data_IF_040471968232
#
_entry.id   IF_040471968232
#
_cell.length_a   1.000
_cell.length_b   1.000
_cell.length_c   1.000
_cell.angle_alpha   90.00
_cell.angle_beta   90.00
_cell.angle_gamma   90.00
#
_symmetry.space_group_name_H-M   'P 1'
#
loop_
_entity.id
_entity.type
_entity.pdbx_description
1 polymer ?
#
# COMPACT_ATOMS: atom_id res chain seq x y z
N UNK A 1 74.56 6.73 27.07
CA UNK A 1 72.98 6.15 27.41
C UNK A 1 71.96 6.29 27.25
N UNK A 2 71.39 6.72 26.69
CA UNK A 2 69.99 7.69 25.91
C UNK A 2 68.93 7.02 25.14
N UNK A 3 67.69 6.68 26.10
CA UNK A 3 67.17 5.27 25.63
C UNK A 3 65.81 6.63 25.24
N UNK A 4 65.79 6.17 23.52
CA UNK A 4 64.32 6.72 23.20
C UNK A 4 63.26 5.90 23.84
N UNK A 5 62.41 6.54 23.82
CA UNK A 5 60.73 5.45 23.97
C UNK A 5 60.28 5.51 23.47
N UNK A 6 60.07 5.28 21.87
CA UNK A 6 59.20 5.26 20.62
C UNK A 6 57.26 5.12 21.07
N UNK A 7 56.72 6.33 21.31
CA UNK A 7 55.25 5.81 21.55
C UNK A 7 54.50 5.78 20.09
N UNK A 8 54.30 4.28 19.88
CA UNK A 8 53.60 4.08 19.05
C UNK A 8 51.74 4.77 19.05
N UNK A 9 51.70 6.01 18.65
CA UNK A 9 49.97 6.26 18.69
C UNK A 9 49.38 4.96 16.95
N UNK A 10 48.17 4.41 18.16
CA UNK A 10 47.33 3.64 17.31
C UNK A 10 46.02 4.25 16.68
N UNK A 11 46.14 4.51 15.81
CA UNK A 11 45.11 5.67 14.95
C UNK A 11 43.51 4.68 14.85
N UNK A 12 43.22 4.19 15.75
CA UNK A 12 41.75 3.55 15.57
C UNK A 12 40.96 4.15 14.26
N UNK A 13 40.81 3.53 13.07
CA UNK A 13 39.80 4.06 12.25
C UNK A 13 38.53 3.93 12.82
N UNK A 14 37.22 4.28 13.30
CA UNK A 14 35.79 4.29 13.75
C UNK A 14 35.11 3.74 11.80
N UNK A 15 35.22 2.86 11.70
CA UNK A 15 34.64 2.26 10.66
C UNK A 15 32.74 2.26 11.34
N UNK A 16 32.55 3.61 10.23
CA UNK A 16 30.99 4.02 10.72
C UNK A 16 30.18 3.28 10.01
N UNK A 17 28.91 2.31 10.55
CA UNK A 17 28.29 1.04 9.87
C UNK A 17 27.97 2.42 8.39
N UNK A 18 27.77 1.53 7.21
CA UNK A 18 26.63 2.02 6.04
C UNK A 18 25.19 2.69 6.41
N UNK A 19 24.98 3.70 6.42
CA UNK A 19 23.44 3.91 6.91
C UNK A 19 23.06 3.59 5.26
N UNK A 20 21.85 2.37 6.40
CA UNK A 20 20.86 1.35 5.47
C UNK A 20 20.08 2.54 5.28
N UNK A 21 19.88 3.19 3.75
CA UNK A 21 18.92 3.64 3.17
C UNK A 21 17.75 2.56 3.33
N UNK A 22 16.88 2.51 4.42
CA UNK A 22 15.88 1.95 4.71
C UNK A 22 14.78 2.91 3.76
N UNK A 23 14.42 2.06 2.42
CA UNK A 23 13.32 2.60 1.47
C UNK A 23 12.31 2.83 1.99
N UNK A 24 11.23 3.72 2.37
CA UNK A 24 10.32 4.08 3.06
C UNK A 24 9.18 3.19 2.03
N UNK A 25 8.26 2.36 2.25
CA UNK A 25 7.56 1.57 0.94
C UNK A 25 6.39 2.70 0.75
N UNK A 26 6.19 3.00 -0.38
CA UNK A 26 5.06 3.70 -0.43
C UNK A 26 3.99 3.35 -1.90
N UNK A 27 3.04 3.36 -1.76
CA UNK A 27 1.85 3.05 -2.35
C UNK A 27 1.56 4.20 -3.44
N UNK A 28 0.34 3.93 -4.10
CA UNK A 28 -0.25 4.73 -4.97
C UNK A 28 -1.72 3.71 -5.35
N UNK A 29 -2.54 4.77 -5.43
CA UNK A 29 -4.14 4.38 -6.11
C UNK A 29 -4.61 4.38 -7.13
N UNK A 30 -4.91 3.16 -7.88
CA UNK A 30 -5.33 3.35 -9.09
C UNK A 30 -6.91 2.90 -9.45
N UNK A 31 -7.20 3.14 -10.21
CA UNK A 31 -8.42 2.80 -10.94
C UNK A 31 -8.55 3.20 -12.42
N UNK A 32 -10.00 2.35 -13.08
CA UNK A 32 -9.87 2.15 -14.28
C UNK A 32 -9.70 3.83 -15.40
N UNK A 33 -9.15 3.45 -16.43
CA UNK A 33 -9.02 4.97 -17.21
C UNK A 33 -9.85 5.37 -17.79
N UNK A 34 -10.98 4.92 -17.32
CA UNK A 34 -12.21 5.19 -17.90
C UNK A 34 -13.13 6.14 -16.98
N UNK A 35 -12.38 5.25 -15.29
CA UNK A 35 -13.60 5.65 -14.07
C UNK A 35 -13.17 7.72 -14.29
N UNK A 36 -14.50 8.53 -13.78
CA UNK A 36 -13.84 9.94 -13.96
C UNK A 36 -13.60 10.79 -12.58
N UNK A 37 -13.26 9.61 -11.44
CA UNK A 37 -12.67 9.89 -10.04
C UNK A 37 -11.32 10.74 -10.19
N UNK A 38 -10.92 11.43 -9.89
CA UNK A 38 -9.33 12.33 -9.83
C UNK A 38 -9.21 11.78 -8.63
N UNK A 39 -9.52 12.35 -7.66
CA UNK A 39 -9.24 12.48 -6.19
C UNK A 39 -9.94 11.84 -5.21
N UNK A 40 -9.94 10.82 -3.89
CA UNK A 40 -11.04 10.50 -2.63
C UNK A 40 -10.10 10.78 -1.80
N UNK A 41 -10.69 11.34 -0.53
CA UNK A 41 -10.82 11.59 0.58
C UNK A 41 -10.14 9.75 1.45
N UNK A 42 -9.03 9.71 2.12
CA UNK A 42 -8.65 8.82 2.40
C UNK A 42 -9.61 7.54 3.48
N UNK A 43 -10.54 8.26 4.19
CA UNK A 43 -11.74 7.70 4.48
C UNK A 43 -12.38 7.32 4.16
N UNK A 44 -12.87 7.39 2.61
CA UNK A 44 -13.61 7.24 1.22
C UNK A 44 -12.86 5.88 0.82
N UNK A 45 -11.20 6.02 0.26
CA UNK A 45 -10.88 4.84 0.47
C UNK A 45 -11.17 3.56 0.84
N UNK A 46 -10.81 4.03 2.63
CA UNK A 46 -11.14 3.04 3.31
C UNK A 46 -12.45 2.53 3.71
N UNK A 47 -13.44 3.24 3.33
CA UNK A 47 -14.45 2.85 3.27
C UNK A 47 -15.37 2.12 1.89
N UNK A 48 -14.07 2.52 0.97
CA UNK A 48 -14.54 0.79 -0.37
C UNK A 48 -14.01 0.06 0.31
N UNK A 49 -12.53 0.00 0.52
CA UNK A 49 -12.12 -1.50 0.45
C UNK A 49 -12.81 -2.35 1.87
N UNK A 50 -13.51 -1.79 3.01
CA UNK A 50 -13.86 -2.16 3.95
C UNK A 50 -15.13 -2.53 3.32
N UNK A 51 -16.03 -2.43 1.87
CA UNK A 51 -17.69 -2.85 1.74
C UNK A 51 -18.29 -1.66 2.20
N UNK A 52 -18.45 -0.67 2.91
CA UNK A 52 -19.17 0.32 3.25
C UNK A 52 -19.70 1.18 2.29
N UNK A 53 -18.64 1.12 0.85
CA UNK A 53 -19.19 1.77 -0.15
C UNK A 53 -18.68 1.15 -1.16
N UNK A 54 -20.17 0.97 -2.22
CA UNK A 54 -19.87 -0.03 -3.21
C UNK A 54 -20.45 0.66 -4.50
N UNK A 55 -20.49 2.03 -4.95
CA UNK A 55 -20.78 2.43 -5.94
C UNK A 55 -19.98 3.85 -6.12
N UNK A 56 -19.79 3.98 -7.48
CA UNK A 56 -19.13 5.17 -8.02
C UNK A 56 -20.23 6.45 -8.03
N UNK A 57 -19.82 7.59 -7.78
CA UNK A 57 -21.40 8.79 -8.16
C UNK A 57 -21.90 8.40 -8.98
N UNK A 58 -21.04 7.76 -10.56
CA UNK A 58 -22.02 7.18 -11.74
C UNK A 58 -22.71 6.34 -11.46
N UNK A 59 -23.06 5.56 -10.13
CA UNK A 59 -23.76 4.41 -9.88
C UNK A 59 -23.54 3.28 -10.37
N UNK A 60 -21.95 3.05 -11.23
CA UNK A 60 -21.44 2.07 -11.24
C UNK A 60 -21.08 1.21 -10.19
N UNK A 61 -20.63 -0.14 -10.17
CA UNK A 61 -20.50 -0.95 -8.82
C UNK A 61 -18.89 -0.61 -8.37
N UNK A 62 -18.81 -0.37 -7.31
CA UNK A 62 -16.63 -0.74 -7.15
C UNK A 62 -16.54 -1.78 -7.06
N UNK A 63 -15.30 -2.23 -7.89
CA UNK A 63 -14.86 -3.07 -7.51
C UNK A 63 -13.46 -3.33 -7.10
N UNK A 64 -13.10 -3.62 -5.98
CA UNK A 64 -12.03 -3.21 -5.19
C UNK A 64 -11.00 -4.55 -5.29
N UNK A 65 -9.52 -4.51 -5.80
CA UNK A 65 -8.60 -5.74 -5.44
C UNK A 65 -7.78 -5.32 -4.70
N UNK A 66 -7.52 -6.30 -3.58
CA UNK A 66 -6.24 -5.86 -2.73
C UNK A 66 -5.06 -6.57 -3.03
N UNK A 67 -4.41 -7.01 -2.77
CA UNK A 67 -2.81 -7.64 -2.67
C UNK A 67 -3.13 -8.71 -1.19
N UNK A 68 -2.79 -9.72 -1.65
CA UNK A 68 -2.27 -11.24 -0.71
C UNK A 68 -1.63 -10.27 0.97
N UNK A 69 -1.83 -11.22 1.75
CA UNK A 69 -0.79 -10.83 3.12
C UNK A 69 0.32 -10.99 2.70
N UNK A 70 1.33 -10.56 3.59
CA UNK A 70 2.62 -9.98 3.59
C UNK A 70 3.60 -9.02 2.54
N UNK A 71 2.79 -8.84 1.53
CA UNK A 71 3.03 -7.58 1.07
C UNK A 71 3.25 -6.25 1.71
N UNK A 72 4.72 -5.69 1.39
CA UNK A 72 4.88 -4.64 2.41
C UNK A 72 4.23 -3.68 1.72
N UNK A 73 3.06 -3.60 0.64
CA UNK A 73 2.65 -2.14 0.12
C UNK A 73 1.63 -2.06 0.22
N UNK A 74 0.78 -3.91 1.34
CA UNK A 74 -0.31 -4.13 1.68
C UNK A 74 0.04 -3.24 2.89
N UNK A 75 0.80 -3.61 3.48
CA UNK A 75 0.96 -3.57 4.99
C UNK A 75 0.74 -2.08 4.83
N UNK A 76 1.84 -1.01 4.69
CA UNK A 76 1.85 0.29 4.03
C UNK A 76 0.54 0.95 3.84
N UNK A 77 -0.79 -0.15 2.82
CA UNK A 77 -1.60 0.98 2.92
C UNK A 77 -3.40 0.61 4.09
N UNK A 78 -2.34 -0.47 4.37
CA UNK A 78 -3.55 -0.79 5.12
C UNK A 78 -3.46 0.16 7.08
N UNK A 79 -2.02 0.28 7.25
CA UNK A 79 -1.84 1.28 8.34
C UNK A 79 -2.50 2.50 7.70
N UNK A 80 -2.12 2.96 6.93
CA UNK A 80 -2.14 4.84 6.33
C UNK A 80 -3.67 4.78 5.99
N UNK A 81 -4.52 3.97 5.44
CA UNK A 81 -5.61 4.28 4.99
C UNK A 81 -7.03 3.85 6.13
N UNK A 82 -6.64 2.32 6.31
CA UNK A 82 -7.44 2.21 7.25
C UNK A 82 -7.06 2.17 9.27
N UNK A 83 -6.05 2.85 9.64
CA UNK A 83 -5.43 3.18 10.47
C UNK A 83 -5.15 1.60 11.63
N UNK A 84 -5.22 0.91 10.90
CA UNK A 84 -5.25 -0.44 11.27
C UNK A 84 -4.01 -1.50 11.14
N UNK A 85 -3.58 -2.60 11.84
CA UNK A 85 -2.70 -3.59 11.36
C UNK A 85 -3.48 -4.38 10.94
N UNK A 86 -2.35 -5.54 10.09
CA UNK A 86 -3.11 -6.67 9.25
C UNK A 86 -4.33 -7.40 9.94
N UNK A 87 -3.49 -7.65 11.64
CA UNK A 87 -4.56 -8.93 12.56
C UNK A 87 -5.55 -8.17 12.57
N UNK A 88 -5.69 -7.05 12.74
CA UNK A 88 -7.54 -5.71 13.06
C UNK A 88 -8.17 -6.15 11.97
N UNK A 89 -7.14 -5.82 10.69
CA UNK A 89 -8.24 -6.08 9.38
C UNK A 89 -8.82 -7.72 9.35
N UNK A 90 -8.14 -8.50 9.61
CA UNK A 90 -8.57 -10.01 9.26
C UNK A 90 -9.43 -10.29 10.40
N UNK A 91 -9.57 -9.68 11.04
CA UNK A 91 -10.53 -9.86 12.68
C UNK A 91 -11.67 -9.18 12.04
N UNK A 92 -12.05 -7.92 11.23
CA UNK A 92 -13.10 -7.36 11.18
C UNK A 92 -13.88 -7.80 9.85
N UNK A 93 -12.84 -8.80 8.86
CA UNK A 93 -13.24 -10.09 7.46
C UNK A 93 -13.72 -11.23 8.21
N UNK A 94 -13.73 -11.60 9.54
CA UNK A 94 -13.82 -12.71 9.82
C UNK A 94 -15.29 -11.92 10.57
N UNK A 95 -15.18 -11.04 11.40
CA UNK A 95 -16.71 -10.86 11.95
C UNK A 95 -18.01 -10.40 10.82
N UNK A 96 -17.53 -9.87 9.86
CA UNK A 96 -18.21 -10.04 8.28
C UNK A 96 -18.15 -10.95 7.79
N UNK A 97 -17.85 -12.01 7.73
CA UNK A 97 -18.21 -13.25 7.05
C UNK A 97 -19.68 -14.23 7.86
N UNK A 98 -18.51 -14.20 9.52
CA UNK A 98 -19.87 -14.84 10.17
C UNK A 98 -20.46 -14.42 10.30
N UNK A 99 -20.92 -12.97 10.44
CA UNK A 99 -22.09 -12.45 10.84
C UNK A 99 -23.17 -12.35 9.20
N UNK A 100 -22.53 -13.33 8.07
CA UNK A 100 -23.02 -13.22 6.38
C UNK A 100 -23.39 -11.83 5.89
N UNK A 101 -23.06 -10.35 6.37
CA UNK A 101 -22.71 -9.24 5.78
C UNK A 101 -22.13 -8.86 4.42
N UNK A 102 -21.07 -9.76 4.62
CA UNK A 102 -19.92 -8.88 3.20
C UNK A 102 -18.65 -10.03 3.34
N UNK A 103 -18.05 -10.17 2.62
CA UNK A 103 -16.55 -10.76 2.27
C UNK A 103 -15.42 -9.62 1.42
N UNK A 104 -14.39 -10.28 2.22
CA UNK A 104 -13.02 -9.43 1.55
C UNK A 104 -12.74 -9.16 -0.15
N UNK A 105 -12.52 -8.60 -0.69
CA UNK A 105 -11.99 -7.65 -1.69
C UNK A 105 -10.91 -8.83 -2.31
N UNK A 106 -11.12 -9.52 -3.45
CA UNK A 106 -10.29 -10.53 -4.22
C UNK A 106 -8.94 -9.81 -4.26
N UNK A 107 -7.67 -10.67 -3.91
CA UNK A 107 -6.17 -10.28 -3.67
C UNK A 107 -5.55 -11.02 -4.65
N UNK A 108 -4.56 -10.02 -5.16
CA UNK A 108 -3.90 -10.54 -5.90
C UNK A 108 -2.53 -10.51 -5.24
N UNK A 109 -1.18 -10.98 -6.41
CA UNK A 109 -0.04 -11.70 -5.65
C UNK A 109 0.74 -10.42 -5.68
N UNK A 110 0.92 -9.84 -6.89
CA UNK A 110 1.59 -9.22 -7.75
C UNK A 110 0.68 -7.53 -8.52
N UNK A 111 1.48 -6.40 -8.07
CA UNK A 111 1.28 -4.95 -8.78
C UNK A 111 0.85 -5.83 -10.40
N UNK A 112 1.44 -6.70 -11.53
CA UNK A 112 1.28 -6.77 -12.77
C UNK A 112 -0.33 -7.26 -12.57
N UNK A 113 -0.37 -8.30 -11.46
CA UNK A 113 -1.81 -8.55 -11.82
C UNK A 113 -2.90 -7.69 -11.34
N UNK A 114 -2.81 -6.62 -10.29
CA UNK A 114 -3.52 -5.27 -9.89
C UNK A 114 -4.13 -4.78 -10.84
N UNK A 115 -3.17 -3.96 -11.79
CA UNK A 115 -2.86 -3.67 -13.08
C UNK A 115 -3.93 -4.49 -14.35
N UNK A 116 -3.69 -5.53 -14.07
CA UNK A 116 -4.44 -6.14 -14.92
C UNK A 116 -6.26 -5.91 -14.85
N UNK A 117 -5.98 -6.42 -13.37
CA UNK A 117 -7.64 -6.30 -12.84
C UNK A 117 -8.36 -4.74 -13.43
N UNK A 118 -7.76 -4.19 -12.90
CA UNK A 118 -8.06 -2.62 -13.19
C UNK A 118 -8.22 -2.22 -14.48
N UNK A 119 -7.63 -2.76 -15.42
CA UNK A 119 -7.52 -2.11 -16.98
C UNK A 119 -8.81 -3.00 -17.54
N UNK A 120 -9.24 -4.43 -17.04
CA UNK A 120 -10.14 -4.75 -17.53
C UNK A 120 -11.97 -4.44 -17.10
N UNK A 121 -11.68 -4.26 -15.59
CA UNK A 121 -12.93 -3.24 -14.81
C UNK A 121 -12.85 -2.16 -15.22
N UNK A 122 -14.41 -2.20 -15.30
CA UNK A 122 -14.65 -0.48 -15.29
C UNK A 122 -14.62 0.32 -13.45
N UNK A 123 -15.14 -0.40 -13.38
CA UNK A 123 -15.54 -0.23 -11.72
C UNK A 123 -14.45 -0.53 -10.79
N UNK A 124 -13.21 -0.87 -11.50
CA UNK A 124 -12.01 -1.47 -10.05
C UNK A 124 -11.71 -0.16 -9.69
N UNK A 125 -11.34 -0.60 -8.33
CA UNK A 125 -10.04 -0.12 -7.98
C UNK A 125 -8.87 -0.98 -7.25
N UNK A 126 -7.44 -0.14 -7.32
CA UNK A 126 -6.77 -0.88 -6.14
C UNK A 126 -5.52 0.02 -5.68
N UNK A 127 -4.46 -0.66 -5.48
CA UNK A 127 -3.49 -0.36 -4.85
C UNK A 127 -2.17 -1.06 -5.46
N UNK A 128 -1.05 0.19 -5.82
CA UNK A 128 0.41 -0.90 -6.27
C UNK A 128 1.43 -0.10 -5.83
N UNK A 129 2.59 -0.42 -5.55
CA UNK A 129 3.95 0.50 -5.38
C UNK A 129 4.29 1.57 -6.18
N UNK A 130 4.42 3.00 -5.31
CA UNK A 130 4.38 4.13 -5.69
C UNK A 130 5.34 3.73 -7.30
N UNK A 131 6.81 3.36 -7.25
CA UNK A 131 7.26 3.56 -8.11
C UNK A 131 7.42 2.41 -9.62
N UNK A 132 6.32 1.85 -9.20
CA UNK A 132 5.00 0.69 -10.38
C UNK A 132 5.08 1.68 -12.23
N UNK A 133 5.40 1.49 -12.88
CA UNK A 133 4.73 2.30 -13.92
C UNK A 133 3.04 1.47 -13.51
N UNK A 134 2.45 2.32 -14.33
CA UNK A 134 1.03 2.71 -14.26
C UNK A 134 0.53 2.76 -15.58
N UNK A 135 0.86 2.38 -16.55
CA UNK A 135 0.31 2.17 -18.03
C UNK A 135 -1.01 1.89 -18.28
N UNK A 136 -1.84 2.71 -19.21
CA UNK A 136 -3.41 3.09 -19.37
C UNK A 136 -4.53 2.21 -18.49
N UNK A 137 -3.99 3.03 -16.84
CA UNK A 137 -4.96 3.07 -15.82
C UNK A 137 -4.58 4.28 -15.49
N UNK A 138 -5.70 4.82 -14.27
CA UNK A 138 -5.46 6.23 -14.07
C UNK A 138 -5.38 5.77 -12.67
N UNK A 139 -4.16 6.80 -11.91
CA UNK A 139 -3.50 7.47 -10.23
C UNK A 139 -4.74 8.52 -9.64
N UNK A 140 -5.37 8.06 -8.69
CA UNK A 140 -6.01 9.26 -8.10
C UNK A 140 -5.08 9.92 -7.16
N UNK A 141 -5.72 10.97 -6.45
CA UNK A 141 -5.22 11.68 -5.57
C UNK A 141 -5.77 11.05 -4.14
N UNK A 142 -4.64 10.46 -3.17
CA UNK A 142 -5.81 10.31 -2.00
C UNK A 142 -5.52 11.66 -1.11
N UNK A 143 -6.38 12.03 -0.68
CA UNK A 143 -6.10 13.87 0.41
C UNK A 143 -6.65 12.63 1.64
N UNK A 144 -5.70 13.53 2.63
CA UNK A 144 -5.84 13.26 4.04
C UNK A 144 -7.21 14.19 4.47
N UNK A 145 -7.92 13.49 5.29
CA UNK A 145 -9.16 14.35 5.97
C UNK A 145 -8.61 14.62 7.29
#
# INVERSE_FOLDING_TARGET
>A
MRTVLGILTLVGALIAPPATNAQTVRFKVVVNAQNPVSALPASEVSRIFMGRATRWPTGELIEPVDQTDGSAVRERFVSDIHHRDGAALSSYWQQQIFAGKDVPPPAMATDAEILAYVRQHPGAIGYIAAETPSDRVKVITVVND
#
